data_IF_848350198067
#
_entry.id   IF_848350198067
#
_cell.length_a   1.000
_cell.length_b   1.000
_cell.length_c   1.000
_cell.angle_alpha   90.00
_cell.angle_beta   90.00
_cell.angle_gamma   90.00
#
_symmetry.space_group_name_H-M   'P 1'
#
loop_
_entity.id
_entity.type
_entity.pdbx_description
1 polymer ?
#
# COMPACT_ATOMS: atom_id res chain seq x y z
N UNK A 1 -7.66 -14.21 -16.45
CA UNK A 1 -9.08 -13.73 -15.29
C UNK A 1 -8.16 -13.84 -14.15
N UNK A 2 -7.85 -12.37 -13.22
CA UNK A 2 -6.45 -12.22 -12.20
C UNK A 2 -7.71 -12.32 -10.93
N UNK A 3 -7.36 -13.42 -10.35
CA UNK A 3 -8.04 -13.24 -8.70
C UNK A 3 -7.23 -12.64 -7.69
N UNK A 4 -8.32 -11.40 -7.24
CA UNK A 4 -7.70 -10.37 -6.03
C UNK A 4 -7.95 -11.55 -4.78
N UNK A 5 -6.79 -12.11 -4.08
CA UNK A 5 -6.70 -12.65 -3.17
C UNK A 5 -7.48 -11.82 -2.10
N UNK A 6 -6.73 -11.07 -1.88
CA UNK A 6 -6.85 -10.24 -0.56
C UNK A 6 -6.47 -8.72 -0.70
N UNK A 7 -7.06 -7.38 -0.07
CA UNK A 7 -6.28 -6.68 0.23
C UNK A 7 -6.38 -5.96 1.68
N UNK A 8 -5.24 -5.65 2.32
CA UNK A 8 -5.14 -4.97 3.31
C UNK A 8 -4.51 -3.62 3.18
N UNK A 9 -5.49 -3.34 4.23
CA UNK A 9 -5.50 -1.71 4.63
C UNK A 9 -4.68 -1.79 6.42
N UNK A 10 -4.04 -0.88 6.42
CA UNK A 10 -3.04 -0.31 7.59
C UNK A 10 -2.91 0.92 7.70
N UNK A 11 -2.61 1.69 8.82
CA UNK A 11 -2.15 3.33 9.11
C UNK A 11 -1.18 2.85 9.31
N UNK A 12 0.34 3.39 8.66
CA UNK A 12 1.80 2.93 9.00
C UNK A 12 2.20 4.97 9.10
N UNK A 13 3.20 4.80 10.12
CA UNK A 13 3.81 5.87 10.16
C UNK A 13 5.09 6.21 9.16
N UNK A 14 5.50 7.25 8.58
CA UNK A 14 6.50 7.06 7.72
C UNK A 14 8.15 7.46 8.50
N UNK A 15 8.50 6.25 9.03
CA UNK A 15 9.68 5.82 10.01
C UNK A 15 11.12 5.88 8.91
N UNK A 16 11.00 5.51 7.70
CA UNK A 16 12.24 5.65 6.43
C UNK A 16 12.55 7.02 6.14
N UNK A 17 13.63 7.29 6.84
CA UNK A 17 14.09 9.14 5.75
C UNK A 17 13.65 8.75 4.50
N UNK A 18 14.20 7.88 3.23
CA UNK A 18 13.87 7.75 1.80
C UNK A 18 12.08 8.01 1.94
N UNK A 19 11.55 7.57 2.45
CA UNK A 19 9.97 7.59 2.06
C UNK A 19 9.53 8.94 2.30
N UNK A 20 10.03 9.43 3.27
CA UNK A 20 9.66 11.07 4.17
C UNK A 20 10.20 11.62 3.19
N UNK A 21 11.12 11.53 2.33
CA UNK A 21 11.88 12.54 1.23
C UNK A 21 11.40 11.99 0.06
N UNK A 22 11.05 10.59 -0.53
CA UNK A 22 10.45 11.06 -1.23
C UNK A 22 9.17 11.15 -1.53
N UNK A 23 8.60 11.25 -0.64
CA UNK A 23 7.09 12.28 -0.86
C UNK A 23 7.08 13.34 -0.36
N UNK A 24 7.71 13.97 0.21
CA UNK A 24 8.10 15.28 1.03
C UNK A 24 7.25 15.95 1.83
N UNK A 25 7.58 14.77 2.81
CA UNK A 25 6.49 15.11 4.00
C UNK A 25 7.37 14.78 5.10
N UNK A 26 7.19 14.85 6.82
CA UNK A 26 7.81 14.94 7.66
C UNK A 26 8.50 13.23 8.40
N UNK A 27 8.84 13.23 8.86
CA UNK A 27 9.14 11.87 9.30
C UNK A 27 8.44 11.47 10.57
N UNK A 28 7.43 10.55 10.72
CA UNK A 28 6.81 9.95 11.47
C UNK A 28 4.77 10.71 10.70
N UNK A 29 4.96 10.97 9.41
CA UNK A 29 3.48 11.54 9.41
C UNK A 29 2.53 10.08 8.71
N UNK A 30 1.51 10.11 9.24
CA UNK A 30 0.63 8.93 9.00
C UNK A 30 0.80 8.61 7.39
N UNK A 31 0.34 7.50 7.23
CA UNK A 31 0.36 6.99 5.75
C UNK A 31 -0.44 5.80 5.74
N UNK A 32 -1.73 5.44 5.03
CA UNK A 32 -1.93 4.26 4.47
C UNK A 32 -0.96 3.97 4.04
N UNK A 33 -0.94 2.41 4.18
CA UNK A 33 -0.60 1.39 3.66
C UNK A 33 -1.05 0.19 3.29
N UNK A 34 -1.18 -0.09 1.64
CA UNK A 34 -2.06 -0.89 1.19
C UNK A 34 -1.12 -2.27 0.65
N UNK A 35 -1.41 -3.47 1.31
CA UNK A 35 -1.09 -4.54 0.53
C UNK A 35 -1.80 -5.62 -0.30
N UNK A 36 -1.59 -5.84 -1.67
CA UNK A 36 -2.31 -6.39 -2.91
C UNK A 36 -1.55 -7.56 -2.81
N UNK A 37 -1.80 -8.69 -2.62
CA UNK A 37 -1.71 -10.25 -3.40
C UNK A 37 -2.51 -10.69 -4.38
N UNK A 38 -1.99 -10.55 -5.45
CA UNK A 38 -2.60 -11.09 -6.80
C UNK A 38 -2.09 -12.65 -7.22
N UNK A 39 -2.93 -13.34 -7.37
CA UNK A 39 -2.83 -14.97 -7.69
C UNK A 39 -3.71 -15.59 -9.21
N UNK A 40 -2.77 -16.33 -9.52
CA UNK A 40 -3.46 -16.52 -11.17
C UNK A 40 -4.51 -17.73 -10.68
N UNK A 41 -5.40 -17.92 -11.81
CA UNK A 41 -6.74 -18.45 -11.50
C UNK A 41 -6.29 -20.41 -10.73
N UNK A 42 -5.17 -20.75 -11.25
CA UNK A 42 -4.43 -21.82 -10.55
C UNK A 42 -4.34 -21.80 -9.30
N UNK A 43 -4.52 -20.96 -8.41
CA UNK A 43 -4.05 -20.43 -7.34
C UNK A 43 -2.39 -19.60 -7.12
N UNK A 44 -1.97 -19.90 -7.83
CA UNK A 44 -0.37 -19.05 -7.67
C UNK A 44 -0.46 -17.91 -6.99
N UNK A 45 0.26 -17.19 -6.61
CA UNK A 45 0.90 -16.00 -6.38
C UNK A 45 1.60 -15.61 -7.50
N UNK A 46 0.76 -14.61 -8.32
CA UNK A 46 1.62 -14.26 -9.12
C UNK A 46 2.35 -12.91 -9.30
N UNK A 47 2.17 -12.03 -8.18
CA UNK A 47 2.72 -10.51 -8.01
C UNK A 47 2.25 -9.94 -6.16
N UNK A 48 2.80 -8.85 -5.90
CA UNK A 48 2.71 -8.96 -4.52
C UNK A 48 3.25 -7.04 -4.72
N UNK A 49 2.23 -6.48 -3.63
CA UNK A 49 2.62 -4.85 -4.17
C UNK A 49 1.97 -4.40 -2.47
N UNK A 50 3.04 -3.64 -2.25
CA UNK A 50 2.65 -2.37 -0.77
C UNK A 50 2.79 -1.14 -1.50
N UNK A 51 1.65 -0.55 -1.28
CA UNK A 51 2.23 0.78 -1.77
C UNK A 51 1.48 1.83 -0.30
N UNK A 52 2.41 3.08 0.00
CA UNK A 52 2.29 3.86 1.02
C UNK A 52 1.74 5.74 0.12
N UNK A 53 0.38 5.61 0.78
CA UNK A 53 -0.34 6.46 -0.11
C UNK A 53 -0.75 7.86 1.36
N UNK A 54 -0.40 9.06 1.19
CA UNK A 54 -1.06 10.17 1.98
C UNK A 54 -2.42 9.96 2.19
N UNK A 55 -3.04 9.77 3.49
CA UNK A 55 -4.43 9.48 3.55
C UNK A 55 -5.02 10.55 3.89
N UNK A 56 -4.73 11.53 4.08
CA UNK A 56 -5.30 12.79 3.91
C UNK A 56 -5.52 13.45 2.59
N UNK A 57 -4.96 12.90 1.46
CA UNK A 57 -4.76 13.38 -0.18
C UNK A 57 -5.36 12.38 -1.35
N UNK A 58 -6.04 11.35 -0.47
CA UNK A 58 -6.98 10.70 -1.36
C UNK A 58 -7.30 9.60 -0.44
N UNK A 59 -8.40 9.83 -1.03
CA UNK A 59 -9.66 8.19 -1.23
C UNK A 59 -9.61 7.21 -1.59
N UNK A 60 -9.69 5.74 -0.81
CA UNK A 60 -10.01 4.70 -1.41
C UNK A 60 -11.30 4.07 -1.89
N UNK A 61 -12.28 4.98 -2.88
CA UNK A 61 -13.13 3.73 -3.10
C UNK A 61 -13.10 2.33 -3.59
N UNK A 62 -14.25 1.52 -2.84
CA UNK A 62 -13.53 -0.15 -3.01
C UNK A 62 -15.71 -0.39 -3.60
#
# INVERSE_FOLDING_TARGET
>A
MICRDRLLKSIQAAHLADVATYLNIEEGYPLLSIRSTVSSPDGQKIHRSKQLILGDKFELIV
#
